data_IF_571879837739
#
_entry.id   IF_571879837739
#
_cell.length_a   1.000
_cell.length_b   1.000
_cell.length_c   1.000
_cell.angle_alpha   90.00
_cell.angle_beta   90.00
_cell.angle_gamma   90.00
#
_symmetry.space_group_name_H-M   'P 1'
#
loop_
_entity.id
_entity.type
_entity.pdbx_description
1 polymer ?
#
# COMPACT_ATOMS: atom_id res chain seq x y z
N UNK A 1 -8.66 18.23 0.60
CA UNK A 1 -8.57 17.42 -0.26
C UNK A 1 -8.55 16.24 -0.33
N UNK A 2 -8.78 15.47 -1.77
CA UNK A 2 -8.64 14.00 -1.71
C UNK A 2 -6.88 14.09 -1.19
N UNK A 3 -6.67 12.61 -0.76
CA UNK A 3 -5.47 12.19 -0.41
C UNK A 3 -4.41 11.99 -1.92
N UNK A 4 -3.32 11.88 -1.61
CA UNK A 4 -2.69 12.27 -2.85
C UNK A 4 -1.78 10.67 -2.43
N UNK A 5 -1.62 10.60 -1.01
CA UNK A 5 -0.81 9.18 -0.85
C UNK A 5 -1.78 8.21 -0.30
N UNK A 6 -2.03 6.59 -1.14
CA UNK A 6 -2.85 5.98 -0.58
C UNK A 6 -1.58 4.19 -0.21
N UNK A 7 -2.20 4.06 0.94
CA UNK A 7 -1.43 2.41 1.19
C UNK A 7 -2.43 0.91 1.39
N UNK A 8 -2.33 0.29 0.62
CA UNK A 8 -3.43 -0.61 0.75
C UNK A 8 -2.41 -2.14 1.33
N UNK A 9 -2.62 -2.21 2.37
CA UNK A 9 -1.56 -3.00 2.99
C UNK A 9 -2.67 -4.42 3.19
N UNK A 10 -2.61 -5.43 2.01
CA UNK A 10 -3.59 -6.24 2.13
C UNK A 10 -3.64 -7.17 2.78
N UNK A 11 -4.86 -8.02 3.10
CA UNK A 11 -4.83 -9.29 4.37
C UNK A 11 -4.72 -10.92 3.00
N UNK A 12 -4.25 -11.53 3.14
CA UNK A 12 -4.39 -13.10 2.51
C UNK A 12 -6.12 -13.46 2.91
N UNK A 13 -6.10 -14.03 1.66
CA UNK A 13 -7.78 -14.24 1.29
C UNK A 13 -8.84 -13.38 1.58
N UNK A 14 -8.84 -11.87 1.50
CA UNK A 14 -9.90 -11.37 1.86
C UNK A 14 -10.32 -10.83 0.82
N UNK A 15 -10.15 -11.51 -0.23
CA UNK A 15 -10.91 -10.91 -1.85
C UNK A 15 -9.86 -9.94 -2.48
N UNK A 16 -8.52 -9.52 -2.03
CA UNK A 16 -7.97 -8.54 -2.52
C UNK A 16 -7.76 -8.58 -4.00
N UNK A 17 -7.43 -9.48 -4.73
CA UNK A 17 -7.77 -9.95 -6.00
C UNK A 17 -8.39 -9.20 -7.03
N UNK A 18 -9.96 -8.99 -6.39
CA UNK A 18 -11.01 -8.14 -7.19
C UNK A 18 -10.79 -6.77 -6.84
N UNK A 19 -10.22 -6.64 -5.56
CA UNK A 19 -9.51 -4.93 -5.16
C UNK A 19 -8.90 -4.12 -6.30
N UNK A 20 -7.73 -5.36 -5.74
CA UNK A 20 -6.68 -4.71 -6.76
C UNK A 20 -6.76 -4.88 -8.49
N UNK A 21 -8.24 -5.56 -9.09
CA UNK A 21 -8.35 -5.17 -10.10
C UNK A 21 -9.68 -4.34 -10.52
N UNK A 22 -10.18 -4.01 -9.42
CA UNK A 22 -11.23 -2.42 -9.79
C UNK A 22 -9.79 -1.20 -9.73
N UNK A 23 -8.91 -1.61 -8.48
CA UNK A 23 -7.79 -0.19 -8.78
C UNK A 23 -7.10 -0.14 -10.00
N UNK A 24 -7.30 -0.80 -10.31
CA UNK A 24 -6.22 -0.79 -12.05
C UNK A 24 -7.31 -0.26 -13.10
N UNK A 25 -8.41 -0.30 -12.86
CA UNK A 25 -9.41 0.23 -13.48
C UNK A 25 -9.35 2.12 -13.49
N UNK A 26 -9.91 2.01 -12.03
CA UNK A 26 -9.95 3.18 -11.14
C UNK A 26 -8.41 4.20 -11.95
N UNK A 27 -7.07 3.31 -11.91
CA UNK A 27 -6.32 4.79 -12.36
C UNK A 27 -5.91 4.45 -13.47
N UNK A 28 -6.02 3.71 -14.53
CA UNK A 28 -6.36 4.36 -15.91
C UNK A 28 -7.30 5.34 -15.85
N UNK A 29 -8.71 5.32 -15.26
CA UNK A 29 -9.40 6.42 -15.03
C UNK A 29 -9.36 8.13 -15.17
N UNK A 30 -9.05 7.66 -13.96
CA UNK A 30 -8.41 8.46 -12.59
C UNK A 30 -6.67 9.30 -12.84
N UNK A 31 -5.86 8.84 -13.63
CA UNK A 31 -4.54 9.31 -13.73
C UNK A 31 -3.89 9.39 -12.64
N UNK A 32 -3.41 8.04 -11.61
CA UNK A 32 -3.04 8.08 -10.47
C UNK A 32 -1.81 6.79 -10.46
N UNK A 33 -0.84 6.39 -10.15
CA UNK A 33 0.45 5.58 -9.80
C UNK A 33 0.11 4.72 -8.99
N UNK A 34 -0.22 3.33 -9.37
CA UNK A 34 -0.89 2.02 -8.79
C UNK A 34 0.62 1.31 -8.93
N UNK A 35 1.40 1.28 -7.89
CA UNK A 35 1.88 0.16 -7.63
C UNK A 35 2.06 -0.64 -7.01
N UNK A 36 1.79 -2.21 -6.92
CA UNK A 36 2.38 -3.52 -6.36
C UNK A 36 3.39 -4.15 -6.47
N UNK A 37 3.58 -4.87 -5.35
CA UNK A 37 4.91 -5.57 -4.71
C UNK A 37 4.87 -6.82 -5.23
N UNK A 38 5.69 -7.59 -5.98
CA UNK A 38 5.40 -9.27 -6.20
C UNK A 38 5.57 -9.75 -5.04
N UNK A 39 6.50 -9.37 -4.12
CA UNK A 39 6.76 -10.27 -2.54
C UNK A 39 5.36 -10.10 -1.67
N UNK A 40 4.73 -11.10 -2.05
CA UNK A 40 3.76 -11.76 -1.58
C UNK A 40 3.29 -12.83 0.25
N UNK A 41 5.05 -13.42 0.43
CA UNK A 41 5.11 -14.25 1.31
C UNK A 41 5.58 -14.00 2.51
N UNK A 42 6.33 -12.22 2.55
CA UNK A 42 7.02 -12.09 3.71
C UNK A 42 5.87 -11.11 4.03
N UNK A 43 4.93 -11.03 5.06
CA UNK A 43 4.15 -9.81 5.66
C UNK A 43 4.32 -8.99 7.15
N UNK A 44 5.92 -10.17 7.46
CA UNK A 44 6.35 -9.24 8.96
C UNK A 44 7.75 -8.78 8.23
N UNK A 45 8.28 -7.66 8.59
CA UNK A 45 9.07 -7.08 8.32
C UNK A 45 9.98 -6.61 9.16
N UNK A 46 11.56 -6.72 9.25
CA UNK A 46 12.47 -6.29 10.12
C UNK A 46 12.45 -4.70 10.35
N UNK A 47 13.13 -4.32 11.21
CA UNK A 47 13.05 -2.84 11.40
C UNK A 47 13.89 -2.18 10.22
N UNK A 48 14.73 -2.32 9.40
CA UNK A 48 15.70 -1.88 8.93
C UNK A 48 14.43 -2.18 7.16
N UNK A 49 13.96 -3.29 7.32
CA UNK A 49 13.17 -3.40 5.78
C UNK A 49 11.94 -2.45 5.54
N UNK A 50 11.21 -2.57 7.13
CA UNK A 50 10.31 -1.67 7.09
C UNK A 50 10.69 0.03 6.55
N UNK A 51 12.12 0.60 7.69
CA UNK A 51 12.11 1.31 6.75
C UNK A 51 13.11 1.94 5.25
N UNK A 52 13.65 0.47 5.16
CA UNK A 52 13.34 0.69 3.48
C UNK A 52 12.23 1.11 2.70
N UNK A 53 11.20 0.15 3.01
CA UNK A 53 10.41 -0.36 2.30
C UNK A 53 9.35 1.39 2.33
N UNK A 54 9.27 2.23 3.52
CA UNK A 54 8.53 3.36 3.73
C UNK A 54 9.39 4.00 2.96
N UNK A 55 10.77 4.38 2.87
CA UNK A 55 11.24 5.34 1.74
C UNK A 55 10.95 4.97 0.45
N UNK A 56 11.08 3.74 0.00
CA UNK A 56 10.96 3.63 -1.46
C UNK A 56 9.32 4.11 -1.72
N UNK A 57 7.99 4.06 -0.80
CA UNK A 57 7.10 4.49 -1.17
C UNK A 57 6.95 5.78 -1.24
N UNK A 58 7.53 6.35 -0.29
CA UNK A 58 7.85 7.86 -0.75
C UNK A 58 8.58 8.35 -1.77
N UNK A 59 8.79 7.86 -2.90
CA UNK A 59 9.30 7.87 -3.81
C UNK A 59 8.67 7.98 -4.87
N UNK A 60 7.57 7.18 -4.68
CA UNK A 60 6.82 6.99 -5.39
C UNK A 60 6.26 8.34 -6.05
N UNK A 61 5.79 9.03 -7.85
CA UNK A 61 5.23 9.99 -7.96
C UNK A 61 4.06 10.22 -7.19
N UNK A 62 3.41 11.19 -6.93
CA UNK A 62 2.04 11.41 -6.17
C UNK A 62 1.08 11.85 -7.35
N UNK A 63 -0.27 11.45 -8.13
CA UNK A 63 -0.82 10.84 -6.23
C UNK A 63 -0.81 9.53 -6.74
N UNK A 64 -0.30 8.45 -6.14
CA UNK A 64 -0.17 6.94 -5.82
C UNK A 64 -1.06 5.96 -4.57
N UNK A 65 -1.28 4.95 -5.33
CA UNK A 65 -2.02 4.35 -4.14
C UNK A 65 -0.38 2.63 -4.46
N UNK A 66 0.05 2.39 -3.53
CA UNK A 66 0.57 1.17 -3.05
C UNK A 66 0.25 0.16 -2.67
N UNK A 67 0.40 -0.66 -3.33
CA UNK A 67 -0.13 -2.10 -2.68
C UNK A 67 1.06 -3.59 -2.22
N UNK A 68 0.39 -4.16 -1.40
CA UNK A 68 1.19 -5.01 -0.74
C UNK A 68 0.96 -5.79 0.26
N UNK A 69 0.92 -7.28 0.74
CA UNK A 69 1.03 -7.93 1.63
C UNK A 69 2.02 -8.15 2.60
N UNK A 70 0.89 -6.49 3.33
CA UNK A 70 2.34 -6.50 4.52
C UNK A 70 1.63 -6.10 5.63
N UNK A 71 1.80 -6.35 7.07
CA UNK A 71 1.42 -5.61 8.13
C UNK A 71 1.78 -4.09 8.12
N UNK A 72 1.12 -3.40 9.56
CA UNK A 72 0.68 -1.96 9.35
C UNK A 72 2.72 -1.25 9.46
N UNK A 73 2.88 -0.38 8.19
CA UNK A 73 4.04 0.38 8.80
C UNK A 73 3.83 1.54 9.47
N UNK A 74 4.28 2.12 10.20
CA UNK A 74 3.85 3.24 11.13
C UNK A 74 5.24 4.25 10.27
N UNK A 75 4.94 5.20 9.44
CA UNK A 75 5.91 6.39 8.75
C UNK A 75 5.91 7.16 9.71
N UNK A 76 4.91 7.46 10.55
CA UNK A 76 5.51 8.83 11.41
C UNK A 76 6.74 8.34 12.61
N UNK A 77 7.06 7.26 13.19
CA UNK A 77 8.05 6.74 13.69
C UNK A 77 9.68 7.23 13.23
N UNK A 78 9.88 7.16 11.92
CA UNK A 78 11.10 7.74 10.89
C UNK A 78 10.44 8.87 10.64
N UNK A 79 9.36 9.57 11.00
CA UNK A 79 9.85 11.05 10.17
C UNK A 79 9.55 11.13 8.85
N UNK A 80 8.69 10.48 8.57
CA UNK A 80 8.22 9.80 6.84
C UNK A 80 6.56 10.70 7.35
N UNK A 81 6.44 11.08 6.24
CA UNK A 81 4.91 11.88 5.65
C UNK A 81 4.09 10.28 5.89
N UNK A 82 2.85 10.19 6.78
CA UNK A 82 1.81 9.20 6.84
C UNK A 82 0.71 9.64 5.57
N UNK A 83 1.00 7.96 4.94
CA UNK A 83 0.38 7.99 3.99
C UNK A 83 -1.74 7.58 4.51
N UNK A 84 -2.25 7.88 3.81
CA UNK A 84 -3.94 7.03 3.96
C UNK A 84 -3.81 5.97 3.98
N UNK A 85 -4.56 4.90 5.08
CA UNK A 85 -4.42 3.32 5.03
C UNK A 85 -5.51 3.04 4.75
N UNK A 86 -5.60 2.04 3.89
CA UNK A 86 -6.94 1.53 3.56
C UNK A 86 -7.10 -0.23 3.68
N UNK A 87 -7.69 -0.86 4.00
CA UNK A 87 -7.77 -2.30 4.33
C UNK A 87 -8.78 -3.21 3.65
N UNK A 88 -8.86 -4.14 3.82
CA UNK A 88 -10.19 -4.78 3.61
C UNK A 88 -9.76 -6.14 4.27
N UNK A 89 -10.41 -6.67 5.30
CA UNK A 89 -11.05 -8.39 5.87
C UNK A 89 -12.24 -8.57 5.29
N UNK A 90 -11.60 -9.98 6.20
CA UNK A 90 -13.54 -10.82 6.49
C UNK A 90 -13.08 -11.55 7.88
N UNK A 91 -14.54 -12.02 7.81
CA UNK A 91 -14.52 -13.19 8.88
C UNK A 91 -13.98 -13.92 8.94
N UNK A 92 -12.80 -14.14 10.08
CA UNK A 92 -11.80 -15.16 10.36
C UNK A 92 -12.10 -16.93 9.50
#
# INVERSE_FOLDING_TARGET
SFPSQVVYNRVGKCGSRTVVILLRLLAEKHQFNLVSSDIHNKTRLTKHEQVDLMKNISKIPQPFLYTRHVHFLNFTRFRIEEPVYINIIRDP
#
